data_IF_711744243921
#
_entry.id   IF_711744243921
#
_cell.length_a   1.000
_cell.length_b   1.000
_cell.length_c   1.000
_cell.angle_alpha   90.00
_cell.angle_beta   90.00
_cell.angle_gamma   90.00
#
_symmetry.space_group_name_H-M   'P 1'
#
loop_
_entity.id
_entity.type
_entity.pdbx_description
1 polymer ?
#
# COMPACT_ATOMS: atom_id res chain seq x y z
N UNK A 1 -48.14 94.13 -33.03
CA UNK A 1 -47.00 95.01 -32.65
C UNK A 1 -46.30 94.46 -31.45
N UNK A 2 -44.92 94.41 -31.95
CA UNK A 2 -44.36 93.90 -30.67
C UNK A 2 -43.94 92.59 -29.54
N UNK A 3 -43.58 91.44 -30.25
CA UNK A 3 -42.14 90.76 -30.18
C UNK A 3 -42.01 90.53 -28.37
N UNK A 4 -41.77 89.69 -27.33
CA UNK A 4 -40.23 89.88 -27.01
C UNK A 4 -40.06 88.29 -26.58
N UNK A 5 -38.54 87.59 -26.79
CA UNK A 5 -37.82 86.75 -26.62
C UNK A 5 -38.51 86.03 -25.37
N UNK A 6 -38.41 84.47 -25.18
CA UNK A 6 -38.03 83.89 -24.03
C UNK A 6 -37.21 82.92 -24.39
N UNK A 7 -35.94 82.91 -23.42
CA UNK A 7 -34.63 82.26 -23.84
C UNK A 7 -34.73 80.93 -22.77
N UNK A 8 -34.48 79.70 -23.73
CA UNK A 8 -33.93 78.96 -23.11
C UNK A 8 -33.63 78.13 -22.55
N UNK A 9 -33.85 77.72 -21.37
CA UNK A 9 -32.97 77.08 -20.19
C UNK A 9 -32.71 75.89 -20.11
N UNK A 10 -31.66 75.48 -20.87
CA UNK A 10 -31.12 73.76 -20.82
C UNK A 10 -30.55 73.24 -19.31
N UNK A 11 -31.27 72.14 -19.10
CA UNK A 11 -31.10 71.64 -18.11
C UNK A 11 -30.11 70.35 -18.26
N UNK A 12 -28.62 70.27 -18.44
CA UNK A 12 -27.56 69.23 -18.06
C UNK A 12 -28.46 68.46 -17.06
N UNK A 13 -29.38 67.31 -17.27
CA UNK A 13 -28.85 65.86 -17.07
C UNK A 13 -27.43 65.02 -16.64
N UNK A 14 -26.68 65.44 -15.68
CA UNK A 14 -25.61 64.41 -16.08
C UNK A 14 -25.87 63.24 -15.21
N UNK A 15 -25.75 62.29 -16.39
CA UNK A 15 -26.37 60.66 -15.79
C UNK A 15 -24.40 60.21 -15.62
N UNK A 16 -24.76 59.66 -14.06
CA UNK A 16 -23.44 59.05 -13.54
C UNK A 16 -23.75 58.12 -13.93
N UNK A 17 -22.66 57.30 -14.69
CA UNK A 17 -22.76 55.85 -14.84
C UNK A 17 -21.92 54.97 -13.88
N UNK A 18 -22.84 54.63 -12.83
CA UNK A 18 -21.44 53.52 -12.25
C UNK A 18 -21.41 52.42 -12.55
N UNK A 19 -20.05 52.53 -13.12
CA UNK A 19 -19.39 51.18 -13.67
C UNK A 19 -19.01 50.26 -12.52
N UNK A 20 -19.97 49.52 -12.12
CA UNK A 20 -19.92 48.55 -11.69
C UNK A 20 -18.74 47.72 -11.71
N UNK A 21 -17.39 47.50 -11.09
CA UNK A 21 -16.22 46.25 -11.63
C UNK A 21 -17.09 45.20 -11.77
N UNK A 22 -17.04 44.62 -13.22
CA UNK A 22 -17.25 43.42 -13.36
C UNK A 22 -16.28 42.36 -12.60
N UNK A 23 -16.42 42.03 -11.45
CA UNK A 23 -15.94 40.81 -11.37
C UNK A 23 -15.68 39.72 -11.92
N UNK A 24 -14.76 39.72 -12.92
CA UNK A 24 -14.69 38.40 -13.99
C UNK A 24 -14.10 37.49 -12.81
N UNK A 25 -15.09 36.89 -12.30
CA UNK A 25 -14.63 35.40 -10.98
C UNK A 25 -13.80 34.68 -12.25
N UNK A 26 -12.73 34.52 -12.23
CA UNK A 26 -12.07 33.64 -12.64
C UNK A 26 -12.64 32.05 -12.46
N UNK A 27 -13.30 31.73 -13.03
CA UNK A 27 -13.99 30.01 -13.31
C UNK A 27 -12.61 29.11 -13.39
N UNK A 28 -12.12 29.39 -11.72
CA UNK A 28 -11.29 27.95 -12.09
C UNK A 28 -11.49 26.72 -12.69
N UNK A 29 -11.06 26.27 -14.01
CA UNK A 29 -11.86 25.42 -14.29
C UNK A 29 -11.00 24.41 -13.73
N UNK A 30 -11.93 23.81 -12.87
CA UNK A 30 -11.88 22.69 -11.45
C UNK A 30 -12.09 21.52 -12.55
N UNK A 31 -11.74 20.52 -12.81
CA UNK A 31 -11.47 18.64 -13.11
C UNK A 31 -12.66 18.38 -12.20
N UNK A 32 -13.12 17.48 -13.14
CA UNK A 32 -14.29 16.50 -12.94
C UNK A 32 -13.95 16.28 -11.06
N UNK A 33 -12.63 15.56 -11.31
CA UNK A 33 -11.96 14.97 -9.79
C UNK A 33 -11.92 15.80 -8.66
N UNK A 34 -11.44 17.14 -9.24
CA UNK A 34 -11.71 18.16 -7.63
C UNK A 34 -13.29 17.96 -7.43
N UNK A 35 -13.85 18.50 -8.50
CA UNK A 35 -15.46 18.58 -7.75
C UNK A 35 -15.86 17.73 -7.49
N UNK A 36 -15.86 16.21 -7.53
CA UNK A 36 -16.05 15.24 -7.07
C UNK A 36 -15.69 14.94 -5.67
N UNK A 37 -14.24 14.94 -4.96
CA UNK A 37 -13.70 15.91 -3.89
C UNK A 37 -13.96 16.65 -2.97
N UNK A 38 -14.38 18.04 -3.77
CA UNK A 38 -15.03 19.19 -3.14
C UNK A 38 -16.97 19.01 -2.32
N UNK A 39 -16.91 17.47 -3.25
CA UNK A 39 -18.68 17.12 -2.28
C UNK A 39 -18.24 15.91 -1.82
N UNK A 40 -17.58 15.19 -1.46
CA UNK A 40 -17.17 14.04 -0.48
C UNK A 40 -16.79 14.44 0.75
N UNK A 41 -17.62 13.77 1.88
CA UNK A 41 -16.59 14.00 3.12
C UNK A 41 -15.63 13.15 3.36
N UNK A 42 -14.33 13.69 3.24
CA UNK A 42 -13.50 13.47 3.39
C UNK A 42 -12.58 13.51 4.45
N UNK A 43 -11.90 13.08 5.40
CA UNK A 43 -11.77 13.18 6.68
C UNK A 43 -10.64 14.77 6.64
N UNK A 44 -10.42 14.88 8.17
CA UNK A 44 -9.66 16.12 7.83
C UNK A 44 -7.97 15.13 7.52
N UNK A 45 -7.17 16.67 7.12
CA UNK A 45 -5.47 16.19 7.45
C UNK A 45 -5.35 15.49 8.51
N UNK A 46 -4.42 14.02 8.46
CA UNK A 46 -4.00 13.19 9.87
C UNK A 46 -2.73 14.48 10.49
N UNK A 47 -2.97 14.09 11.21
CA UNK A 47 -2.01 14.60 12.42
C UNK A 47 -1.75 14.16 13.34
N UNK A 48 -0.33 13.70 13.94
CA UNK A 48 -0.03 13.30 14.55
C UNK A 48 0.47 14.19 16.31
N UNK A 49 -0.22 13.64 17.28
CA UNK A 49 -0.39 14.37 19.08
C UNK A 49 1.20 14.93 19.17
N UNK A 50 1.07 15.63 20.14
CA UNK A 50 2.68 16.21 20.76
C UNK A 50 2.93 15.55 21.42
N UNK A 51 2.15 14.32 22.18
CA UNK A 51 2.73 13.54 23.03
C UNK A 51 2.60 12.19 23.01
N UNK A 52 3.95 11.22 22.95
CA UNK A 52 4.10 9.87 23.08
C UNK A 52 2.44 8.96 23.85
N UNK A 53 2.49 9.70 24.78
CA UNK A 53 0.95 9.04 25.36
C UNK A 53 -0.45 9.25 24.77
N UNK A 54 -0.20 10.05 24.31
CA UNK A 54 -1.76 10.61 23.14
C UNK A 54 -1.44 9.85 21.74
N UNK A 55 0.09 9.88 20.98
CA UNK A 55 0.18 9.17 20.56
C UNK A 55 -0.31 7.47 20.50
N UNK A 56 0.24 6.94 21.37
CA UNK A 56 -0.39 5.31 21.33
C UNK A 56 -1.73 5.34 21.55
N UNK A 57 -2.97 6.33 22.16
CA UNK A 57 -3.90 6.21 22.35
C UNK A 57 -4.66 6.60 21.07
N UNK A 58 -4.00 7.67 20.04
CA UNK A 58 -4.83 8.08 18.86
C UNK A 58 -4.34 6.46 17.44
N UNK A 59 -2.94 5.69 17.95
CA UNK A 59 -2.31 4.77 17.02
C UNK A 59 -2.99 3.59 17.35
N UNK A 60 -3.80 3.22 18.43
CA UNK A 60 -4.68 2.36 18.82
C UNK A 60 -6.18 1.97 18.24
N UNK A 61 -6.48 3.92 18.09
CA UNK A 61 -7.89 4.22 17.73
C UNK A 61 -7.56 3.77 15.85
N UNK A 62 -6.50 4.21 15.19
CA UNK A 62 -6.38 4.12 14.03
C UNK A 62 -6.38 2.84 13.50
N UNK A 63 -5.52 2.15 14.32
CA UNK A 63 -5.25 0.09 14.13
C UNK A 63 -6.83 -0.46 14.12
N UNK A 64 -7.60 0.24 15.38
CA UNK A 64 -9.01 -0.52 15.28
C UNK A 64 -9.50 -0.01 14.05
N UNK A 65 -9.82 1.09 13.89
CA UNK A 65 -10.68 1.81 12.72
C UNK A 65 -10.21 0.66 10.91
N UNK A 66 -8.85 1.00 10.87
CA UNK A 66 -8.30 -0.06 10.06
C UNK A 66 -8.52 -1.71 10.13
N UNK A 67 -9.11 -2.52 10.64
CA UNK A 67 -9.81 -3.72 10.84
C UNK A 67 -11.10 -3.05 10.64
N UNK A 68 -11.85 -2.37 11.44
CA UNK A 68 -12.99 -3.09 10.91
C UNK A 68 -13.47 -1.91 9.70
N UNK A 69 -12.72 -1.11 8.81
CA UNK A 69 -12.81 -0.77 7.33
C UNK A 69 -12.36 -2.26 6.40
N UNK A 70 -11.60 -3.02 6.68
CA UNK A 70 -11.51 -4.23 6.02
C UNK A 70 -12.32 -5.08 6.09
N UNK A 71 -13.62 -4.78 7.09
CA UNK A 71 -14.93 -5.68 7.15
C UNK A 71 -14.89 -6.94 8.04
N UNK A 72 -16.03 -7.62 7.91
CA UNK A 72 -15.95 -8.67 8.53
C UNK A 72 -15.17 -10.10 8.21
N UNK A 73 -13.60 -9.78 8.45
CA UNK A 73 -13.02 -10.73 8.26
C UNK A 73 -13.06 -12.15 8.62
N UNK A 74 -13.37 -13.58 8.03
CA UNK A 74 -13.43 -14.67 8.92
C UNK A 74 -11.95 -15.10 10.08
N UNK A 75 -12.46 -15.72 11.09
CA UNK A 75 -11.11 -16.06 11.97
C UNK A 75 -10.39 -16.55 11.45
N UNK A 76 -9.22 -15.77 11.53
CA UNK A 76 -7.81 -16.92 11.51
C UNK A 76 -7.54 -18.32 12.74
N UNK A 77 -6.87 -19.19 12.05
CA UNK A 77 -6.64 -19.81 13.07
C UNK A 77 -4.90 -19.41 13.26
N UNK A 78 -4.81 -19.59 14.88
CA UNK A 78 -3.57 -19.01 15.26
C UNK A 78 -1.92 -19.85 14.20
N UNK A 79 -2.33 -20.68 14.17
CA UNK A 79 -1.32 -21.66 13.14
C UNK A 79 -2.24 -22.38 12.05
N UNK A 80 -1.87 -22.28 10.84
CA UNK A 80 -2.67 -22.71 9.67
C UNK A 80 -2.09 -24.19 9.74
N UNK A 81 -2.81 -25.64 9.29
CA UNK A 81 -2.11 -26.29 8.75
C UNK A 81 -1.15 -26.26 7.81
N UNK A 82 -0.26 -26.30 7.70
CA UNK A 82 0.43 -26.35 6.19
C UNK A 82 0.61 -27.89 5.74
N UNK A 83 0.31 -27.99 4.74
CA UNK A 83 1.21 -29.19 3.97
C UNK A 83 2.06 -28.79 3.26
N UNK A 84 3.42 -29.75 3.32
CA UNK A 84 4.43 -29.51 2.48
C UNK A 84 4.18 -30.06 1.18
N UNK A 85 4.35 -30.20 -0.13
CA UNK A 85 4.10 -30.52 -1.15
C UNK A 85 5.27 -31.26 -1.69
N UNK A 86 6.49 -30.37 -1.86
CA UNK A 86 7.88 -30.68 -2.12
C UNK A 86 8.96 -30.09 -1.45
N UNK A 87 10.21 -30.86 -1.45
CA UNK A 87 11.11 -30.12 -0.76
C UNK A 87 12.03 -30.46 -2.23
N UNK A 88 12.86 -29.65 -2.48
CA UNK A 88 14.20 -29.55 -3.23
C UNK A 88 15.77 -28.80 -2.59
N UNK A 89 16.57 -29.44 -2.91
CA UNK A 89 17.93 -28.76 -2.62
C UNK A 89 18.19 -28.48 -4.28
N UNK A 90 18.84 -26.93 -4.06
CA UNK A 90 19.24 -26.00 -4.99
C UNK A 90 20.41 -25.56 -4.46
N UNK A 91 21.76 -26.64 -3.98
CA UNK A 91 23.08 -25.97 -3.79
C UNK A 91 22.98 -25.29 -2.02
N UNK A 92 22.84 -24.08 -2.30
CA UNK A 92 23.55 -23.12 -1.19
C UNK A 92 22.05 -22.89 -0.48
N UNK A 93 20.37 -23.22 -0.76
CA UNK A 93 19.31 -22.97 -0.22
C UNK A 93 18.38 -24.65 -0.58
N UNK A 94 17.43 -24.37 0.41
CA UNK A 94 16.41 -25.78 0.03
C UNK A 94 14.87 -25.00 0.14
N UNK A 95 14.32 -25.29 -1.24
CA UNK A 95 12.58 -24.62 -1.49
C UNK A 95 11.90 -26.09 -1.04
N UNK A 96 10.89 -25.05 -0.09
CA UNK A 96 9.52 -26.25 0.10
C UNK A 96 8.47 -26.00 -0.42
N UNK A 97 7.89 -26.14 -1.27
CA UNK A 97 6.74 -26.02 -1.84
C UNK A 97 5.66 -26.05 -0.70
N UNK A 98 4.69 -25.03 -0.68
CA UNK A 98 3.34 -25.68 0.73
C UNK A 98 2.37 -25.10 0.27
N UNK A 99 1.15 -25.82 0.81
CA UNK A 99 0.22 -25.14 0.81
C UNK A 99 -0.84 -25.21 2.39
N UNK A 100 -1.93 -24.25 2.46
CA UNK A 100 -2.51 -24.15 3.48
C UNK A 100 -4.16 -23.99 3.04
N UNK A 101 -5.10 -24.34 4.16
CA UNK A 101 -6.84 -24.19 4.27
C UNK A 101 -6.72 -22.83 5.02
N UNK A 102 -7.10 -21.80 4.00
CA UNK A 102 -7.09 -20.59 4.56
C UNK A 102 -8.17 -20.33 5.48
N UNK A 103 -9.12 -21.51 5.90
CA UNK A 103 -10.50 -21.70 6.81
C UNK A 103 -11.86 -20.80 6.19
N UNK A 104 -11.69 -20.01 5.16
CA UNK A 104 -12.66 -19.07 4.33
C UNK A 104 -13.29 -19.06 2.42
N UNK A 105 -12.84 -20.71 3.01
CA UNK A 105 -13.38 -21.89 1.23
C UNK A 105 -12.13 -21.40 0.39
N UNK A 106 -10.71 -21.03 0.69
CA UNK A 106 -9.21 -21.32 -0.19
C UNK A 106 -8.30 -21.95 0.03
N UNK A 107 -7.71 -22.84 -0.53
CA UNK A 107 -6.29 -23.18 -0.81
C UNK A 107 -5.13 -22.21 -0.64
N UNK A 108 -4.22 -21.51 -0.25
CA UNK A 108 -2.97 -20.76 -0.15
C UNK A 108 -1.94 -21.40 -0.44
N UNK A 109 -1.39 -21.14 -1.57
CA UNK A 109 -0.03 -21.81 -2.12
C UNK A 109 1.01 -21.15 -2.17
N UNK A 110 2.05 -21.73 -1.53
CA UNK A 110 3.54 -20.56 -1.18
C UNK A 110 4.81 -21.92 -1.38
N UNK A 111 5.77 -20.71 -1.23
CA UNK A 111 7.19 -21.40 -1.15
C UNK A 111 7.81 -20.98 -0.27
N UNK A 112 8.79 -21.99 0.51
CA UNK A 112 9.58 -21.38 1.36
C UNK A 112 11.08 -21.61 1.00
N UNK A 113 11.81 -20.69 1.32
CA UNK A 113 13.32 -20.69 0.92
C UNK A 113 14.18 -20.73 2.16
N UNK A 114 14.82 -21.84 2.61
CA UNK A 114 15.46 -21.28 3.66
C UNK A 114 17.38 -21.79 3.19
N UNK A 115 18.38 -20.83 3.77
CA UNK A 115 19.41 -21.67 3.79
C UNK A 115 19.65 -23.29 4.32
N UNK A 116 20.35 -23.78 3.54
CA UNK A 116 20.92 -24.93 3.67
C UNK A 116 21.63 -25.58 4.71
N UNK A 117 22.85 -24.38 5.23
CA UNK A 117 23.31 -24.28 6.27
C UNK A 117 23.30 -23.22 7.24
N UNK A 118 22.26 -23.60 8.23
CA UNK A 118 21.79 -22.94 9.24
C UNK A 118 22.95 -22.87 10.69
N UNK A 119 23.24 -21.80 11.01
CA UNK A 119 23.58 -22.30 12.52
C UNK A 119 23.12 -21.41 13.19
N UNK A 120 22.41 -21.87 13.85
CA UNK A 120 20.99 -21.69 14.69
C UNK A 120 19.95 -20.81 13.61
N UNK A 121 19.01 -20.32 14.90
CA UNK A 121 17.87 -19.05 13.93
C UNK A 121 18.62 -18.50 13.35
N UNK A 122 17.61 -18.12 11.95
CA UNK A 122 17.65 -17.39 10.90
C UNK A 122 16.96 -16.07 11.44
N UNK A 123 17.05 -14.52 10.63
CA UNK A 123 16.13 -13.93 10.64
C UNK A 123 15.23 -14.44 9.15
N UNK A 124 14.13 -13.34 9.19
CA UNK A 124 12.79 -14.17 8.10
C UNK A 124 12.46 -12.96 7.11
N UNK A 125 12.23 -13.23 5.86
CA UNK A 125 11.29 -11.96 5.18
C UNK A 125 10.12 -13.13 4.90
N UNK A 126 9.18 -12.35 4.88
CA UNK A 126 7.82 -12.29 4.00
C UNK A 126 7.63 -11.33 3.04
N UNK A 127 7.73 -11.83 2.03
CA UNK A 127 7.69 -11.37 0.23
C UNK A 127 6.71 -11.04 -0.18
N UNK A 128 6.38 -10.37 -0.58
CA UNK A 128 4.75 -10.35 -0.91
C UNK A 128 5.23 -9.88 -2.82
N UNK A 129 4.48 -10.73 -3.77
CA UNK A 129 5.10 -10.47 -5.19
C UNK A 129 4.00 -8.95 -5.69
N UNK A 130 4.60 -9.04 -6.53
CA UNK A 130 3.65 -7.55 -7.45
C UNK A 130 2.25 -8.22 -7.96
N UNK A 131 1.59 -7.31 -9.08
CA UNK A 131 0.62 -7.54 -9.40
C UNK A 131 0.76 -7.26 -10.72
N UNK A 132 0.90 -6.07 -11.76
CA UNK A 132 1.53 -5.51 -13.20
C UNK A 132 0.14 -6.20 -14.55
N UNK A 133 -0.68 -6.87 -13.67
CA UNK A 133 -1.58 -7.63 -14.92
C UNK A 133 -1.24 -8.96 -14.86
N UNK A 134 -0.36 -9.46 -14.22
CA UNK A 134 0.76 -10.77 -14.29
C UNK A 134 -0.08 -11.91 -13.79
N UNK A 135 -1.07 -12.23 -13.21
CA UNK A 135 -1.89 -12.83 -12.67
C UNK A 135 -1.23 -14.37 -12.27
N UNK A 136 -0.88 -14.81 -14.03
CA UNK A 136 -0.51 -16.43 -13.60
C UNK A 136 1.44 -16.37 -12.88
N UNK A 137 1.90 -15.30 -12.65
CA UNK A 137 3.03 -15.51 -11.78
C UNK A 137 2.85 -15.38 -10.12
N UNK A 138 2.49 -14.76 -9.41
CA UNK A 138 1.94 -14.95 -7.68
C UNK A 138 3.24 -15.18 -7.55
N UNK A 139 3.56 -16.39 -6.45
CA UNK A 139 4.54 -16.11 -5.38
C UNK A 139 5.86 -16.87 -7.00
N UNK A 140 5.48 -17.18 -7.97
CA UNK A 140 6.76 -17.48 -8.92
C UNK A 140 8.03 -16.08 -8.98
N UNK A 141 7.18 -15.29 -8.52
CA UNK A 141 8.19 -13.79 -8.58
C UNK A 141 9.57 -14.31 -8.16
N UNK A 142 9.87 -15.17 -6.75
CA UNK A 142 10.73 -15.70 -6.01
C UNK A 142 11.69 -16.44 -6.85
N UNK A 143 11.31 -16.46 -7.63
CA UNK A 143 12.32 -16.96 -8.76
C UNK A 143 12.63 -16.78 -9.84
N UNK A 144 12.20 -15.18 -10.34
CA UNK A 144 12.45 -14.29 -11.18
C UNK A 144 13.11 -13.46 -11.19
N UNK A 145 13.78 -12.98 -12.14
CA UNK A 145 14.44 -11.49 -12.47
C UNK A 145 13.83 -10.95 -13.40
N UNK A 146 12.32 -10.73 -13.31
CA UNK A 146 11.64 -10.04 -13.90
C UNK A 146 11.52 -8.45 -13.67
N UNK A 147 10.94 -8.52 -12.34
CA UNK A 147 10.78 -7.07 -11.85
C UNK A 147 11.26 -6.52 -10.44
N UNK A 148 12.07 -7.72 -10.28
CA UNK A 148 13.84 -7.42 -9.55
C UNK A 148 15.06 -7.79 -10.33
N UNK A 149 16.25 -7.12 -10.16
CA UNK A 149 17.44 -7.15 -10.83
C UNK A 149 17.70 -8.56 -10.85
N UNK A 150 17.59 -8.94 -9.59
CA UNK A 150 17.83 -11.08 -9.50
C UNK A 150 16.24 -11.43 -8.95
N UNK A 151 16.52 -12.61 -8.76
CA UNK A 151 15.60 -13.64 -8.24
C UNK A 151 15.16 -13.50 -6.74
N UNK A 152 14.26 -12.75 -6.23
CA UNK A 152 14.31 -12.21 -4.70
C UNK A 152 14.42 -13.60 -3.75
N UNK A 153 14.00 -14.12 -3.70
CA UNK A 153 13.66 -15.49 -2.66
C UNK A 153 15.23 -16.14 -3.06
N UNK A 154 16.12 -16.60 -3.97
CA UNK A 154 17.81 -17.30 -3.81
C UNK A 154 18.67 -15.87 -3.04
N UNK A 155 17.88 -15.19 -3.36
CA UNK A 155 18.79 -12.83 -3.46
C UNK A 155 18.91 -13.50 -1.75
N UNK A 156 17.78 -13.63 -0.90
CA UNK A 156 17.56 -13.38 0.08
C UNK A 156 18.28 -14.68 0.82
N UNK A 157 17.90 -15.73 0.66
CA UNK A 157 18.04 -17.25 1.07
C UNK A 157 19.82 -17.28 0.82
N UNK A 158 20.35 -16.89 -0.01
CA UNK A 158 22.07 -16.83 0.45
C UNK A 158 22.40 -15.97 0.55
N UNK A 159 21.59 -15.12 1.18
CA UNK A 159 22.38 -14.13 2.66
C UNK A 159 21.96 -14.66 3.64
N UNK A 160 21.68 -15.66 3.94
CA UNK A 160 21.40 -16.34 5.31
C UNK A 160 19.65 -16.01 5.97
N UNK A 161 18.62 -15.41 5.02
CA UNK A 161 17.60 -15.39 5.40
C UNK A 161 16.09 -16.66 5.20
N UNK A 162 15.58 -16.40 5.86
CA UNK A 162 14.79 -17.69 5.45
C UNK A 162 13.68 -16.93 4.58
N UNK A 163 13.14 -17.42 3.59
CA UNK A 163 12.04 -16.57 2.72
C UNK A 163 10.60 -17.10 2.53
N UNK A 164 9.65 -16.45 2.87
CA UNK A 164 8.11 -16.77 2.74
C UNK A 164 7.29 -16.09 1.39
N UNK A 165 7.07 -16.58 0.61
CA UNK A 165 6.09 -16.09 -0.57
C UNK A 165 4.54 -16.96 -0.70
N UNK A 166 3.56 -16.32 -0.64
CA UNK A 166 2.35 -17.19 -1.36
C UNK A 166 1.81 -16.34 -1.98
N UNK A 167 1.06 -17.26 -3.29
CA UNK A 167 0.00 -16.69 -4.04
C UNK A 167 -1.05 -15.23 -3.54
N UNK A 168 -1.41 -14.28 -3.68
CA UNK A 168 -2.53 -13.58 -3.40
C UNK A 168 -3.55 -14.27 -4.04
N UNK A 169 -4.77 -13.87 -3.84
CA UNK A 169 -6.03 -13.90 -4.24
C UNK A 169 -6.04 -13.79 -5.78
N UNK A 170 -6.74 -14.14 -6.70
CA UNK A 170 -6.60 -14.86 -8.21
C UNK A 170 -5.44 -14.83 -8.60
N UNK A 171 -3.91 -14.88 -8.12
CA UNK A 171 -3.05 -14.69 -8.98
C UNK A 171 -2.16 -16.40 -8.81
N UNK A 172 -0.66 -16.93 -9.51
CA UNK A 172 -0.51 -17.51 -9.40
C UNK A 172 -1.81 -19.78 -9.64
N UNK A 173 -1.37 -20.13 -9.01
CA UNK A 173 -2.02 -21.25 -8.53
C UNK A 173 -3.83 -21.20 -8.03
N UNK A 174 -3.83 -19.80 -7.49
CA UNK A 174 -4.99 -19.61 -7.47
C UNK A 174 -5.77 -18.56 -8.42
N UNK A 175 -5.31 -18.36 -9.74
CA UNK A 175 -6.13 -17.68 -10.30
C UNK A 175 -7.21 -18.65 -11.64
N UNK A 176 -8.48 -17.97 -11.26
CA UNK A 176 -9.51 -19.07 -11.62
C UNK A 176 -9.93 -19.94 -10.32
N UNK A 177 -9.54 -19.43 -9.23
CA UNK A 177 -10.43 -20.46 -8.24
C UNK A 177 -11.25 -19.56 -7.37
N UNK A 178 -11.29 -18.28 -7.91
CA UNK A 178 -12.38 -17.44 -7.22
C UNK A 178 -13.62 -17.82 -7.41
N UNK A 179 -14.76 -16.68 -6.62
CA UNK A 179 -15.88 -16.90 -6.83
C UNK A 179 -16.67 -17.05 -8.30
N UNK A 180 -16.04 -16.35 -9.31
CA UNK A 180 -16.63 -16.61 -10.71
C UNK A 180 -16.54 -18.12 -11.55
N UNK A 181 -15.94 -18.76 -10.60
CA UNK A 181 -15.05 -19.88 -10.71
C UNK A 181 -14.02 -20.24 -12.25
N UNK A 182 -14.03 -21.24 -12.60
CA UNK A 182 -12.42 -21.11 -14.17
C UNK A 182 -12.88 -20.53 -14.93
N UNK A 183 -13.90 -19.90 -14.96
CA UNK A 183 -14.04 -19.45 -16.21
C UNK A 183 -13.83 -18.13 -16.19
N UNK A 184 -13.72 -17.45 -14.92
CA UNK A 184 -12.98 -15.71 -14.50
C UNK A 184 -11.69 -15.95 -14.45
N UNK A 185 -10.62 -16.08 -15.09
CA UNK A 185 -9.08 -15.44 -14.70
C UNK A 185 -8.77 -13.73 -14.48
N UNK A 186 -7.46 -13.99 -14.16
CA UNK A 186 -7.23 -12.10 -13.93
C UNK A 186 -8.13 -11.46 -13.65
N UNK A 187 -8.23 -10.27 -14.16
CA UNK A 187 -8.74 -9.30 -13.83
C UNK A 187 -10.72 -9.79 -13.72
N UNK A 188 -10.98 -10.92 -14.47
CA UNK A 188 -12.26 -10.58 -14.27
C UNK A 188 -12.70 -11.46 -13.28
N UNK A 189 -11.63 -12.34 -12.46
CA UNK A 189 -11.85 -13.38 -11.72
C UNK A 189 -11.44 -12.58 -10.13
N UNK A 190 -10.48 -11.13 -10.59
CA UNK A 190 -10.33 -10.42 -9.55
C UNK A 190 -11.46 -9.31 -8.63
N UNK A 191 -12.34 -9.18 -10.44
CA UNK A 191 -13.56 -8.28 -10.63
C UNK A 191 -14.40 -8.85 -9.52
N UNK A 192 -14.90 -10.63 -9.85
CA UNK A 192 -15.82 -11.18 -8.86
C UNK A 192 -15.63 -11.26 -7.73
N UNK A 193 -14.18 -11.64 -6.98
CA UNK A 193 -13.63 -11.79 -5.99
C UNK A 193 -13.92 -10.41 -5.38
N UNK A 194 -13.73 -9.11 -5.40
CA UNK A 194 -13.83 -8.10 -5.36
C UNK A 194 -15.55 -8.11 -4.87
N UNK A 195 -16.76 -8.03 -5.80
CA UNK A 195 -17.92 -7.94 -5.73
C UNK A 195 -18.07 -8.94 -4.32
N UNK A 196 -17.88 -10.35 -5.02
CA UNK A 196 -18.01 -11.04 -3.70
C UNK A 196 -17.99 -10.46 -2.00
N UNK A 197 -17.10 -10.22 -2.23
CA UNK A 197 -16.35 -10.07 -1.06
C UNK A 197 -17.23 -8.33 -0.41
N UNK A 198 -17.32 -8.23 -1.40
CA UNK A 198 -18.48 -6.54 -0.63
C UNK A 198 -19.45 -6.85 -0.20
N UNK A 199 -20.49 -7.62 -1.15
CA UNK A 199 -21.69 -8.47 -0.85
C UNK A 199 -21.51 -9.22 0.92
N UNK A 200 -20.45 -9.56 0.84
CA UNK A 200 -20.45 -10.47 2.58
C UNK A 200 -20.20 -9.25 3.44
N UNK A 201 -20.03 -8.24 3.36
CA UNK A 201 -19.47 -7.23 4.19
C UNK A 201 -17.90 -7.26 4.48
N UNK A 202 -16.77 -7.73 3.89
CA UNK A 202 -15.54 -7.51 3.73
C UNK A 202 -15.07 -6.95 2.34
N UNK A 203 -13.55 -6.89 2.42
CA UNK A 203 -13.06 -6.20 1.10
C UNK A 203 -12.00 -7.68 0.79
N UNK A 204 -11.53 -7.42 -0.45
CA UNK A 204 -10.78 -8.70 -1.36
C UNK A 204 -9.44 -8.41 -0.10
N UNK A 205 -8.65 -6.67 -0.22
CA UNK A 205 -7.90 -6.55 0.33
C UNK A 205 -7.11 -7.29 1.72
N UNK A 206 -8.73 -6.87 2.39
CA UNK A 206 -8.90 -7.46 3.61
C UNK A 206 -8.67 -8.88 3.69
N UNK A 207 -8.78 -9.60 2.68
CA UNK A 207 -8.71 -11.09 2.33
C UNK A 207 -7.18 -11.50 2.05
N UNK A 208 -6.60 -10.43 1.40
CA UNK A 208 -5.47 -10.89 0.92
C UNK A 208 -4.39 -10.74 2.03
N UNK A 209 -4.69 -10.04 2.86
CA UNK A 209 -3.64 -9.10 3.88
C UNK A 209 -4.18 -10.70 5.05
N UNK A 210 -5.23 -11.01 5.35
CA UNK A 210 -5.55 -12.11 6.62
C UNK A 210 -4.70 -13.81 5.63
N UNK A 211 -4.79 -13.77 4.48
CA UNK A 211 -4.12 -14.53 4.30
C UNK A 211 -2.10 -14.84 4.30
N UNK A 212 -1.77 -13.29 4.32
CA UNK A 212 -0.54 -13.09 4.71
C UNK A 212 -0.06 -12.71 5.93
N UNK A 213 -1.07 -12.56 6.77
CA UNK A 213 -0.93 -12.98 8.15
C UNK A 213 -0.78 -14.23 8.78
N UNK A 214 -1.78 -15.05 7.76
CA UNK A 214 -1.35 -16.74 7.88
C UNK A 214 0.33 -17.22 7.64
N UNK A 215 0.35 -16.79 6.68
CA UNK A 215 2.09 -16.95 6.27
C UNK A 215 3.08 -16.34 6.94
N UNK A 216 2.54 -15.22 7.67
CA UNK A 216 3.65 -14.71 8.44
C UNK A 216 3.22 -15.65 9.91
N UNK A 217 2.07 -16.22 10.35
CA UNK A 217 2.10 -16.86 11.44
C UNK A 217 2.80 -18.09 11.34
N UNK A 218 2.58 -18.81 10.05
CA UNK A 218 3.41 -19.93 10.05
C UNK A 218 4.82 -19.68 9.89
N UNK A 219 5.48 -18.60 9.13
CA UNK A 219 6.89 -18.37 8.73
C UNK A 219 7.56 -18.40 10.67
N UNK A 220 6.70 -17.81 11.32
CA UNK A 220 6.90 -16.97 12.47
C UNK A 220 7.02 -18.80 13.71
N UNK A 221 6.50 -19.44 13.23
CA UNK A 221 6.08 -20.55 13.92
C UNK A 221 7.04 -21.87 13.80
N UNK A 222 8.08 -21.62 12.38
CA UNK A 222 9.25 -21.95 11.96
C UNK A 222 10.16 -22.56 12.78
N UNK A 223 10.76 -23.79 13.56
CA UNK A 223 11.91 -23.70 14.29
C UNK A 223 13.39 -23.25 13.93
N UNK A 224 13.48 -23.28 12.64
CA UNK A 224 14.76 -22.20 11.98
C UNK A 224 14.89 -20.72 12.20
N UNK A 225 13.44 -20.19 12.22
CA UNK A 225 13.41 -18.79 12.39
C UNK A 225 13.60 -17.93 13.84
N UNK A 226 14.10 -17.04 13.86
CA UNK A 226 14.04 -16.04 15.14
C UNK A 226 12.58 -15.54 14.62
N UNK A 227 11.84 -15.76 14.91
CA UNK A 227 10.33 -14.82 15.15
C UNK A 227 10.27 -13.25 15.85
N UNK A 228 11.40 -12.53 16.34
CA UNK A 228 11.73 -11.80 16.62
C UNK A 228 12.74 -10.38 15.74
N UNK A 229 12.84 -11.42 14.35
CA UNK A 229 13.82 -10.48 13.29
C UNK A 229 12.84 -11.09 11.82
N UNK A 230 11.98 -10.77 11.74
CA UNK A 230 10.83 -11.06 10.66
C UNK A 230 10.80 -9.88 9.55
N UNK A 231 11.86 -9.41 8.86
CA UNK A 231 11.19 -8.31 7.83
C UNK A 231 9.85 -8.88 6.69
N UNK A 232 9.40 -7.77 5.79
CA UNK A 232 8.28 -7.72 4.86
C UNK A 232 8.97 -6.68 3.71
N UNK A 233 9.16 -7.75 2.48
CA UNK A 233 9.12 -6.47 1.50
C UNK A 233 8.22 -6.72 0.08
N UNK A 234 8.17 -5.99 -0.70
CA UNK A 234 7.61 -6.36 -2.55
C UNK A 234 7.49 -5.27 -3.14
N UNK A 235 7.39 -5.37 -4.15
CA UNK A 235 6.91 -4.22 -5.26
C UNK A 235 5.72 -3.94 -5.78
N UNK A 236 5.18 -2.51 -5.62
CA UNK A 236 3.78 -2.23 -6.26
C UNK A 236 2.45 -3.08 -5.47
N UNK A 237 2.04 -3.77 -5.76
CA UNK A 237 0.83 -4.39 -4.53
C UNK A 237 1.69 -4.99 -3.54
N UNK A 238 2.98 -5.71 -3.80
CA UNK A 238 3.73 -6.57 -2.95
C UNK A 238 4.25 -5.21 -1.63
N UNK A 239 4.44 -4.31 -2.32
CA UNK A 239 4.92 -2.72 -1.37
C UNK A 239 3.60 -2.44 -0.56
N UNK A 240 2.40 -2.08 -1.06
CA UNK A 240 1.28 -1.90 -0.17
C UNK A 240 0.90 -2.57 0.70
N UNK A 241 0.90 -3.79 0.15
CA UNK A 241 0.82 -5.69 0.97
C UNK A 241 2.17 -5.18 2.67
N UNK A 242 3.49 -4.82 2.08
CA UNK A 242 4.24 -4.76 2.96
C UNK A 242 4.12 -3.73 3.85
N UNK A 243 3.81 -2.40 4.01
CA UNK A 243 3.21 -1.62 4.72
C UNK A 243 2.01 -1.36 5.51
N UNK A 244 1.03 -2.13 4.86
CA UNK A 244 -0.48 -2.51 5.74
C UNK A 244 0.29 -3.86 6.69
N UNK A 245 0.91 -4.65 6.40
CA UNK A 245 0.93 -5.96 7.12
C UNK A 245 1.83 -5.17 8.76
N UNK A 246 2.81 -4.24 8.08
CA UNK A 246 3.46 -3.74 9.22
C UNK A 246 2.50 -2.58 10.16
N UNK A 247 1.87 -2.36 9.59
CA UNK A 247 0.57 -1.41 10.12
C UNK A 247 -0.08 -2.65 11.17
N UNK A 248 -0.44 -3.52 10.31
CA UNK A 248 -1.46 -4.52 11.29
C UNK A 248 -0.76 -5.71 12.50
N UNK A 249 0.86 -5.67 12.14
CA UNK A 249 1.23 -7.10 12.93
C UNK A 249 2.34 -6.38 13.20
N UNK A 250 2.62 -6.00 14.92
CA UNK A 250 4.25 -5.62 15.00
C UNK A 250 5.01 -6.50 15.20
N UNK A 251 4.89 -7.70 14.76
CA UNK A 251 5.92 -8.93 14.66
C UNK A 251 6.89 -8.53 13.44
N UNK A 252 6.29 -7.77 12.28
CA UNK A 252 7.42 -7.76 11.40
C UNK A 252 8.01 -6.24 12.01
N UNK A 253 9.43 -6.54 12.23
CA UNK A 253 10.05 -5.92 12.57
C UNK A 253 10.89 -4.43 11.84
N UNK A 254 10.81 -4.88 10.67
CA UNK A 254 11.37 -3.24 9.34
C UNK A 254 10.45 -3.85 7.91
N UNK A 255 10.50 -3.35 6.95
CA UNK A 255 9.68 -3.07 5.99
C UNK A 255 10.50 -2.42 4.50
N UNK A 256 10.80 -3.00 3.48
CA UNK A 256 10.65 -2.48 2.44
C UNK A 256 9.51 -2.66 1.52
N UNK A 257 8.92 -1.12 0.88
CA UNK A 257 8.23 -0.73 0.05
C UNK A 257 8.59 0.03 -1.48
N UNK A 258 8.51 -0.84 -2.40
CA UNK A 258 8.98 -0.33 -3.46
C UNK A 258 7.99 -0.07 -4.39
N UNK A 259 7.91 1.22 -4.96
CA UNK A 259 6.68 1.56 -6.45
C UNK A 259 5.35 1.76 -5.72
N UNK A 260 5.45 1.85 -4.01
CA UNK A 260 3.63 2.36 -4.09
C UNK A 260 3.55 2.41 -2.44
N UNK A 261 3.63 3.72 -2.63
CA UNK A 261 3.62 4.59 -1.50
C UNK A 261 2.63 5.77 -1.93
N UNK A 262 1.22 5.35 -1.91
CA UNK A 262 0.21 6.57 -2.40
C UNK A 262 -0.51 6.87 -1.72
N UNK A 263 -0.81 8.19 -1.78
CA UNK A 263 -1.93 8.52 -1.16
C UNK A 263 -3.27 9.18 -2.02
N UNK A 264 -4.29 8.55 -1.19
CA UNK A 264 -5.10 8.16 -2.50
C UNK A 264 -5.89 9.51 -2.99
N UNK A 265 -6.07 11.00 -1.80
CA UNK A 265 -6.72 11.63 -2.56
C UNK A 265 -6.52 12.23 -3.55
N UNK A 266 -4.50 12.40 -3.28
CA UNK A 266 -3.73 12.91 -4.60
C UNK A 266 -3.79 11.80 -5.68
N UNK A 267 -4.07 10.71 -5.42
CA UNK A 267 -4.20 9.89 -6.74
C UNK A 267 -5.57 10.28 -7.34
N UNK A 268 -6.79 10.51 -6.70
CA UNK A 268 -7.84 10.99 -7.63
C UNK A 268 -7.68 12.63 -8.04
N UNK A 269 -7.07 13.15 -7.56
CA UNK A 269 -6.71 14.77 -7.63
C UNK A 269 -5.72 14.59 -8.96
N UNK A 270 -5.29 13.52 -9.92
CA UNK A 270 -4.37 12.86 -10.25
C UNK A 270 -4.80 12.48 -11.48
N UNK A 271 -6.16 11.92 -11.22
CA UNK A 271 -7.22 11.52 -11.91
C UNK A 271 -6.71 9.71 -12.42
N UNK A 272 -5.95 9.21 -11.84
CA UNK A 272 -5.34 8.10 -12.12
C UNK A 272 -5.58 7.10 -10.89
N UNK A 273 -7.11 7.05 -10.84
CA UNK A 273 -7.56 6.03 -9.89
C UNK A 273 -7.69 4.56 -10.73
N UNK A 274 -7.34 3.93 -12.32
CA UNK A 274 -7.16 3.34 -13.17
C UNK A 274 -5.74 2.86 -13.05
N UNK A 275 -4.74 3.66 -12.06
CA UNK A 275 -3.21 2.64 -12.31
C UNK A 275 -3.44 1.45 -10.66
N UNK A 276 -4.71 1.64 -10.61
CA UNK A 276 -4.39 0.55 -9.55
C UNK A 276 -5.75 -0.59 -9.17
N UNK A 277 -5.64 -1.83 -9.37
CA UNK A 277 -6.56 -2.63 -9.63
C UNK A 277 -8.17 -2.63 -8.48
N UNK A 278 -8.90 -3.50 -8.53
CA UNK A 278 -9.95 -3.07 -7.76
C UNK A 278 -10.02 -3.84 -6.29
N UNK A 279 -9.01 -4.15 -6.82
CA UNK A 279 -8.32 -5.41 -5.01
C UNK A 279 -8.03 -4.50 -3.98
N UNK A 280 -7.52 -3.00 -4.07
CA UNK A 280 -7.04 -2.15 -3.57
C UNK A 280 -7.86 -1.13 -2.32
N UNK A 281 -9.00 -0.54 -3.14
CA UNK A 281 -9.96 -0.04 -2.79
C UNK A 281 -11.00 -0.70 -1.86
N UNK A 282 -10.41 0.48 -0.33
CA UNK A 282 -11.32 -0.12 1.05
C UNK A 282 -12.17 0.72 1.29
N UNK A 283 -13.64 0.41 1.15
CA UNK A 283 -14.83 1.61 1.06
C UNK A 283 -15.07 1.88 2.42
N UNK A 284 -15.22 3.34 2.32
CA UNK A 284 -14.91 4.67 3.60
C UNK A 284 -13.71 4.63 4.05
N UNK A 285 -12.90 4.36 3.29
CA UNK A 285 -11.26 4.91 3.97
C UNK A 285 -10.70 6.23 4.12
N UNK A 286 -11.47 7.01 3.11
CA UNK A 286 -11.49 8.80 3.23
C UNK A 286 -11.93 9.61 4.08
N UNK A 287 -13.27 8.54 4.67
CA UNK A 287 -14.08 9.58 5.52
C UNK A 287 -13.35 9.53 6.68
N UNK A 288 -12.33 8.10 7.13
CA UNK A 288 -11.68 8.37 8.27
C UNK A 288 -10.58 8.63 8.61
N UNK A 289 -9.40 8.32 7.32
CA UNK A 289 -8.10 9.16 7.09
C UNK A 289 -7.65 7.89 5.71
N UNK A 290 -6.43 8.85 5.06
CA UNK A 290 -5.36 8.20 3.76
C UNK A 290 -4.28 7.30 4.43
N UNK A 291 -3.41 7.33 3.58
CA UNK A 291 -2.55 6.60 3.52
C UNK A 291 -1.10 7.12 4.76
N UNK A 292 -1.42 8.19 5.10
CA UNK A 292 -0.69 8.93 6.19
C UNK A 292 -0.77 8.01 7.52
N UNK A 293 -2.41 7.99 7.75
CA UNK A 293 -2.29 7.50 9.10
C UNK A 293 -1.94 5.94 9.22
N UNK A 294 -1.85 5.34 8.40
CA UNK A 294 -1.69 3.75 8.26
C UNK A 294 0.09 3.67 8.20
N UNK A 295 0.33 4.66 7.55
CA UNK A 295 2.00 4.87 7.66
C UNK A 295 2.54 5.14 9.02
N UNK A 296 2.13 6.05 9.45
CA UNK A 296 2.40 6.10 10.95
C UNK A 296 2.32 5.92 11.98
N UNK A 297 1.40 4.21 11.74
CA UNK A 297 1.87 3.45 12.26
C UNK A 297 2.88 2.32 12.26
N UNK A 298 3.51 2.59 11.37
CA UNK A 298 5.15 1.78 11.40
C UNK A 298 5.79 2.12 12.41
N UNK A 299 6.05 3.53 13.03
CA UNK A 299 6.47 3.88 13.77
C UNK A 299 6.57 2.99 15.49
N UNK A 300 7.49 2.80 16.14
CA UNK A 300 9.51 3.50 15.67
C UNK A 300 10.10 2.44 14.85
N UNK A 301 9.42 1.34 14.31
CA UNK A 301 10.28 0.31 13.42
C UNK A 301 10.71 1.10 12.24
N UNK A 302 11.88 0.72 11.90
CA UNK A 302 12.60 1.12 10.40
C UNK A 302 11.89 0.37 9.05
N UNK A 303 11.45 1.74 8.63
CA UNK A 303 10.87 1.27 7.54
C UNK A 303 11.55 2.00 5.84
N UNK A 304 11.60 1.88 5.19
CA UNK A 304 12.50 1.94 3.67
C UNK A 304 11.11 2.25 2.50
N UNK A 305 10.67 3.77 2.20
CA UNK A 305 10.29 3.80 0.97
C UNK A 305 11.13 3.63 -0.12
N UNK A 306 10.93 3.89 -1.49
CA UNK A 306 11.20 3.68 -3.00
C UNK A 306 10.34 4.28 -3.76
N UNK A 307 10.37 5.52 -4.44
CA UNK A 307 8.99 5.70 -5.84
C UNK A 307 10.04 6.32 -6.57
N UNK A 308 9.51 6.05 -8.15
CA UNK A 308 9.82 7.01 -9.27
C UNK A 308 9.02 8.51 -8.95
N UNK A 309 9.69 9.11 -9.35
CA UNK A 309 9.16 10.79 -10.10
C UNK A 309 7.99 11.09 -11.01
N UNK A 310 8.12 9.73 -11.89
CA UNK A 310 7.06 9.50 -12.70
C UNK A 310 5.92 8.58 -12.59
N UNK A 311 6.05 7.78 -11.34
CA UNK A 311 5.14 6.97 -11.05
C UNK A 311 3.80 7.61 -11.22
N UNK A 312 3.28 7.40 -12.27
CA UNK A 312 1.68 7.93 -11.95
C UNK A 312 0.45 7.01 -10.82
N UNK A 313 1.14 6.19 -10.06
CA UNK A 313 0.47 5.34 -9.44
C UNK A 313 0.47 5.92 -7.93
N UNK A 314 1.70 6.77 -7.94
CA UNK A 314 2.12 7.57 -6.93
C UNK A 314 2.40 8.42 -6.77
N UNK A 315 1.76 9.85 -7.00
CA UNK A 315 2.44 11.01 -7.05
C UNK A 315 3.03 11.48 -6.04
N UNK A 316 3.84 12.19 -6.58
CA UNK A 316 4.99 12.69 -5.30
C UNK A 316 4.35 13.87 -4.41
N UNK A 317 3.72 14.26 -4.67
CA UNK A 317 3.21 15.85 -3.97
C UNK A 317 2.69 14.78 -3.01
N UNK A 318 2.04 13.74 -3.29
CA UNK A 318 0.81 12.47 -1.89
C UNK A 318 1.90 12.03 -1.32
N UNK A 319 2.90 11.63 -1.93
CA UNK A 319 3.95 11.04 -1.05
C UNK A 319 4.64 12.24 0.10
N UNK A 320 5.00 13.26 -0.58
CA UNK A 320 5.55 14.02 0.59
C UNK A 320 4.79 14.62 1.65
N UNK A 321 3.30 14.46 1.16
CA UNK A 321 2.02 15.28 1.85
C UNK A 321 2.51 13.41 3.29
N UNK A 322 2.16 12.38 3.28
CA UNK A 322 2.78 11.20 3.74
C UNK A 322 4.08 11.50 4.57
N UNK A 323 4.92 11.44 3.72
CA UNK A 323 6.27 11.96 4.70
C UNK A 323 6.53 12.81 5.76
N UNK A 324 5.60 14.24 5.21
CA UNK A 324 5.28 15.58 6.54
C UNK A 324 4.27 14.86 7.33
N UNK A 325 3.59 13.86 7.90
CA UNK A 325 2.57 13.63 8.66
C UNK A 325 3.00 11.92 9.27
N UNK A 326 4.16 11.41 8.69
CA UNK A 326 4.90 10.43 9.49
C UNK A 326 5.58 10.86 10.37
N UNK A 327 6.50 11.87 9.72
CA UNK A 327 7.60 11.98 10.77
C UNK A 327 7.51 12.37 12.10
N UNK A 328 6.70 13.13 12.64
CA UNK A 328 6.46 13.24 14.07
C UNK A 328 6.00 12.09 14.90
N UNK A 329 5.58 11.07 14.06
CA UNK A 329 5.11 9.71 15.09
C UNK A 329 6.80 9.44 15.37
N UNK A 330 7.60 9.09 14.21
CA UNK A 330 9.10 8.81 14.43
C UNK A 330 9.47 9.20 15.42
N UNK A 331 9.30 11.30 15.30
CA UNK A 331 9.82 11.94 16.18
C UNK A 331 9.38 11.63 18.06
N UNK A 332 8.46 11.09 18.23
CA UNK A 332 8.00 11.14 19.66
C UNK A 332 8.65 9.70 20.08
N UNK A 333 9.89 8.92 19.13
CA UNK A 333 10.25 8.26 20.08
C UNK A 333 12.35 8.00 19.82
N UNK A 334 12.16 9.49 19.10
CA UNK A 334 13.98 9.95 18.95
C UNK A 334 14.50 9.34 18.15
N UNK A 335 13.84 8.61 16.64
CA UNK A 335 13.77 7.73 15.69
C UNK A 335 13.49 8.14 14.69
N UNK A 336 13.71 9.17 13.93
CA UNK A 336 13.83 10.06 13.01
C UNK A 336 14.03 9.36 11.64
N UNK A 337 15.36 8.76 11.51
CA UNK A 337 16.12 8.19 10.79
C UNK A 337 15.45 6.79 10.29
N UNK A 338 14.48 6.01 11.41
CA UNK A 338 14.47 5.16 11.02
C UNK A 338 13.01 4.82 9.78
N UNK A 339 12.50 6.73 9.53
CA UNK A 339 11.55 6.11 8.16
C UNK A 339 12.67 6.99 7.50
N UNK A 340 12.68 6.16 6.13
CA UNK A 340 13.11 6.63 5.20
C UNK A 340 12.51 6.81 3.74
N UNK A 341 12.22 7.33 3.26
CA UNK A 341 11.83 8.20 2.01
C UNK A 341 12.03 8.38 1.02
N UNK A 342 12.47 7.75 -0.24
CA UNK A 342 13.06 8.51 -1.21
C UNK A 342 12.53 8.62 -2.61
N UNK A 343 12.43 9.82 -3.44
CA UNK A 343 11.58 9.80 -4.79
C UNK A 343 12.73 9.98 -5.89
N UNK A 344 13.22 9.30 -6.74
CA UNK A 344 14.23 8.85 -7.39
C UNK A 344 13.71 9.71 -8.59
N UNK A 345 14.41 10.71 -9.34
CA UNK A 345 13.73 11.75 -10.12
C UNK A 345 14.52 10.48 -11.73
N UNK A 346 13.29 10.41 -12.41
CA UNK A 346 13.42 10.54 -13.76
C UNK A 346 12.78 8.59 -13.79
N UNK A 347 12.26 8.05 -12.74
CA UNK A 347 11.90 7.01 -12.64
C UNK A 347 10.20 6.95 -12.92
N UNK A 348 10.09 6.15 -13.25
CA UNK A 348 8.73 5.50 -13.28
C UNK A 348 8.10 4.00 -12.28
N UNK A 349 7.10 3.22 -12.55
CA UNK A 349 7.27 2.28 -11.65
C UNK A 349 7.85 1.38 -11.71
N UNK A 350 9.20 1.29 -11.43
CA UNK A 350 10.04 0.41 -11.49
C UNK A 350 11.21 0.40 -10.00
N UNK A 351 11.87 -1.14 -10.64
CA UNK A 351 12.56 -1.46 -9.15
C UNK A 351 14.22 -1.34 -9.79
N UNK A 352 14.70 -0.31 -9.69
CA UNK A 352 16.31 -0.09 -10.26
C UNK A 352 17.39 -0.90 -9.60
N UNK A 353 18.74 -1.89 -10.19
CA UNK A 353 19.65 -2.47 -9.45
C UNK A 353 20.23 -1.55 -7.99
N UNK A 354 20.35 -0.11 -8.08
CA UNK A 354 20.13 0.68 -6.96
C UNK A 354 19.24 0.73 -5.87
N UNK A 355 17.81 0.48 -6.20
CA UNK A 355 16.66 0.34 -4.85
C UNK A 355 16.91 -0.95 -4.26
N UNK A 356 17.52 -1.98 -5.31
CA UNK A 356 17.73 -3.60 -5.03
C UNK A 356 18.61 -3.39 -4.40
N UNK A 357 19.83 -2.62 -4.33
CA UNK A 357 21.06 -3.12 -3.46
C UNK A 357 21.11 -2.45 -2.16
N UNK A 358 20.06 -1.04 -2.22
CA UNK A 358 19.56 -0.33 -1.24
C UNK A 358 18.65 -1.55 -0.03
N UNK A 359 17.67 -1.98 -0.50
CA UNK A 359 16.83 -2.90 0.14
C UNK A 359 17.50 -4.09 0.58
N UNK A 360 18.83 -5.25 -0.15
CA UNK A 360 19.27 -5.84 0.36
C UNK A 360 20.07 -5.56 1.32
N UNK A 361 20.75 -4.11 1.61
CA UNK A 361 21.46 -3.98 2.95
C UNK A 361 20.83 -3.64 3.64
N UNK A 362 19.50 -2.74 3.40
CA UNK A 362 18.63 -2.59 4.73
C UNK A 362 18.23 -3.82 5.37
N UNK A 363 17.51 -4.46 4.94
CA UNK A 363 17.17 -5.47 5.72
C UNK A 363 18.55 -6.20 6.22
N UNK A 364 19.69 -6.58 5.43
CA UNK A 364 20.87 -6.95 6.61
C UNK A 364 20.98 -6.47 7.45
N UNK A 365 20.84 -5.09 7.27
CA UNK A 365 21.46 -4.30 8.78
C UNK A 365 20.06 -4.31 10.05
N UNK A 366 18.97 -4.38 9.56
CA UNK A 366 18.11 -4.48 10.36
C UNK A 366 17.37 -5.76 11.44
N UNK A 367 17.70 -6.93 10.57
CA UNK A 367 17.84 -8.11 10.65
C UNK A 367 18.97 -8.99 11.30
N UNK A 368 19.54 -8.42 10.96
CA UNK A 368 20.99 -9.60 11.41
C UNK A 368 21.84 -9.15 12.96
#
# INVERSE_FOLDING_TARGET
MNRKLCSEGALWLSALLCFAPNALMAQTNQTDAERWLAKSEIARPFVVPPTRAAWQKQRGRVRAQLWELLGKLPPRTKLPKVETLSTEDRGDYVVEKFQFDNGAGATVPGYLLRPKELRGKAPAILYCHWHGGEYEIGKEELFQAKHTPEPPGPAFAKRGFVVLGIDAYCFGERNGRGPGGPAEKGGAGEMSASKFNLWVGRTLWGMMLRDDLMALDYLASRPEVDARRIGVTGMSMGATRSWWLMALDERIRTGVAVACLTRYENLIEHQMLKAHGIYYYVPNLLNHFDTEAVAALLAPRPALFMNGDQDSGSPPDGIRVIEQAVRPAYRLYGKEGEFQSFIYAEQGHVYTPEMWAKTLEWMTDRLR
#
